data_IF_111461432740
#
_entry.id   IF_111461432740
#
_cell.length_a   1.000
_cell.length_b   1.000
_cell.length_c   1.000
_cell.angle_alpha   90.00
_cell.angle_beta   90.00
_cell.angle_gamma   90.00
#
_symmetry.space_group_name_H-M   'P 1'
#
loop_
_entity.id
_entity.type
_entity.pdbx_description
1 polymer ?
#
# COMPACT_ATOMS: atom_id res chain seq x y z
N UNK A 1 -27.74 -3.91 -44.02
CA UNK A 1 -26.86 -3.01 -43.84
C UNK A 1 -27.41 -3.04 -42.12
N UNK A 2 -26.57 -3.37 -41.20
CA UNK A 2 -26.58 -3.82 -40.18
C UNK A 2 -25.90 -2.79 -38.95
N UNK A 3 -26.53 -1.59 -38.55
CA UNK A 3 -25.80 -0.81 -37.63
C UNK A 3 -26.07 -1.62 -36.24
N UNK A 4 -24.63 -2.21 -36.31
CA UNK A 4 -24.37 -2.15 -34.64
C UNK A 4 -24.33 -1.29 -33.74
N UNK A 5 -25.16 -0.65 -33.22
CA UNK A 5 -24.67 0.52 -32.02
C UNK A 5 -24.35 0.26 -30.95
N UNK A 6 -22.93 0.39 -30.75
CA UNK A 6 -22.89 -0.14 -29.46
C UNK A 6 -22.58 0.74 -28.43
N UNK A 7 -23.35 0.58 -27.73
CA UNK A 7 -23.80 1.14 -26.58
C UNK A 7 -22.55 1.03 -25.50
N UNK A 8 -21.64 2.05 -25.76
CA UNK A 8 -20.57 2.39 -24.72
C UNK A 8 -21.65 2.97 -23.59
N UNK A 9 -21.72 2.36 -22.53
CA UNK A 9 -22.68 2.79 -21.32
C UNK A 9 -21.48 3.40 -20.78
N UNK A 10 -21.65 4.81 -20.31
CA UNK A 10 -21.10 5.55 -19.24
C UNK A 10 -20.60 5.18 -17.92
N UNK A 11 -19.85 4.14 -18.08
CA UNK A 11 -19.87 3.40 -16.42
C UNK A 11 -19.43 4.58 -15.50
N UNK A 12 -20.54 4.46 -14.38
CA UNK A 12 -20.64 5.86 -13.38
C UNK A 12 -19.16 5.58 -12.77
N UNK A 13 -18.53 6.46 -11.82
CA UNK A 13 -17.35 7.11 -11.29
C UNK A 13 -17.45 5.47 -9.74
N UNK A 14 -18.32 5.05 -9.46
CA UNK A 14 -19.18 3.89 -8.67
C UNK A 14 -18.76 2.95 -8.71
N UNK A 15 -18.97 2.70 -10.48
CA UNK A 15 -18.68 1.00 -11.46
C UNK A 15 -17.49 0.23 -10.11
N UNK A 16 -17.83 -1.40 -10.16
CA UNK A 16 -16.53 -1.90 -10.28
C UNK A 16 -14.80 -1.84 -11.39
N UNK A 17 -15.33 -1.78 -12.40
CA UNK A 17 -14.43 -1.38 -13.65
C UNK A 17 -13.77 -0.47 -13.52
N UNK A 18 -14.77 0.96 -13.32
CA UNK A 18 -13.75 2.21 -13.46
C UNK A 18 -12.99 2.05 -12.20
N UNK A 19 -13.23 2.03 -10.84
CA UNK A 19 -12.25 1.85 -9.40
C UNK A 19 -11.07 0.97 -9.96
N UNK A 20 -11.44 -0.19 -10.47
CA UNK A 20 -10.71 -1.34 -11.21
C UNK A 20 -8.99 -0.44 -12.25
N UNK A 21 -9.91 0.32 -12.80
CA UNK A 21 -9.19 0.64 -13.72
C UNK A 21 -8.25 1.62 -13.27
N UNK A 22 -9.33 2.84 -12.39
CA UNK A 22 -8.39 3.86 -11.36
C UNK A 22 -7.70 3.13 -10.55
N UNK A 23 -7.62 2.19 -9.71
CA UNK A 23 -6.94 1.88 -8.54
C UNK A 23 -5.42 1.35 -9.34
N UNK A 24 -6.12 -0.07 -10.27
CA UNK A 24 -4.77 -0.74 -11.15
C UNK A 24 -3.77 0.38 -11.71
N UNK A 25 -4.39 1.58 -12.35
CA UNK A 25 -3.16 2.28 -13.09
C UNK A 25 -2.38 3.21 -11.99
N UNK A 26 -3.19 3.76 -10.96
CA UNK A 26 -2.39 4.90 -10.24
C UNK A 26 -1.39 3.63 -9.63
N UNK A 27 -1.53 2.44 -9.01
CA UNK A 27 -1.04 1.23 -7.98
C UNK A 27 0.19 0.82 -9.10
N UNK A 28 -0.31 0.33 -10.39
CA UNK A 28 0.80 0.40 -11.16
C UNK A 28 2.43 0.79 -11.27
N UNK A 29 2.07 2.54 -11.01
CA UNK A 29 3.33 3.45 -11.29
C UNK A 29 4.16 2.97 -9.85
N UNK A 30 3.85 2.42 -9.28
CA UNK A 30 4.51 2.00 -7.44
C UNK A 30 4.84 0.41 -7.45
N UNK A 31 3.70 0.01 -7.78
CA UNK A 31 3.93 -1.45 -7.39
C UNK A 31 4.40 -2.43 -9.04
N UNK A 32 5.25 -3.01 -8.73
CA UNK A 32 6.54 -2.85 -8.30
C UNK A 32 7.76 -1.78 -8.21
N UNK A 33 8.54 -1.33 -7.32
CA UNK A 33 9.88 -0.36 -7.67
C UNK A 33 10.59 -0.82 -6.78
N UNK A 34 11.76 -1.60 -7.29
CA UNK A 34 12.62 -2.44 -6.59
C UNK A 34 13.55 -1.36 -5.65
N UNK A 35 14.09 -0.42 -6.40
CA UNK A 35 14.54 0.35 -5.70
C UNK A 35 13.77 1.85 -5.30
N UNK A 36 13.70 1.98 -4.02
CA UNK A 36 13.48 3.34 -3.28
C UNK A 36 13.49 4.47 -4.17
N UNK A 37 14.51 4.89 -4.54
CA UNK A 37 14.49 6.16 -5.35
C UNK A 37 13.98 6.32 -6.63
N UNK A 38 13.73 5.46 -7.63
CA UNK A 38 13.12 5.47 -8.79
C UNK A 38 11.76 5.94 -8.33
N UNK A 39 11.40 5.92 -7.21
CA UNK A 39 10.30 6.59 -7.12
C UNK A 39 9.75 8.04 -7.17
N UNK A 40 11.11 8.72 -6.58
CA UNK A 40 11.53 9.83 -7.50
C UNK A 40 10.84 10.34 -8.69
N UNK A 41 11.36 9.39 -10.24
CA UNK A 41 10.37 9.25 -11.18
C UNK A 41 9.23 9.98 -11.14
N UNK A 42 7.91 9.63 -10.03
CA UNK A 42 6.90 9.70 -9.66
C UNK A 42 6.61 10.61 -9.14
N UNK A 43 7.34 10.88 -8.32
CA UNK A 43 7.09 12.13 -6.80
C UNK A 43 8.18 13.22 -6.48
N UNK A 44 8.38 13.65 -7.65
CA UNK A 44 9.88 14.37 -7.67
C UNK A 44 9.99 15.36 -6.30
N UNK A 45 9.20 15.82 -5.50
CA UNK A 45 9.25 16.95 -4.24
C UNK A 45 9.26 15.81 -3.30
N UNK A 46 9.13 14.82 -3.51
CA UNK A 46 9.21 13.44 -2.56
C UNK A 46 7.88 12.71 -1.97
N UNK A 47 8.28 11.79 -1.23
CA UNK A 47 7.23 10.66 -0.83
C UNK A 47 7.27 10.08 0.52
N UNK A 48 6.47 9.85 1.07
CA UNK A 48 6.01 8.78 2.35
C UNK A 48 6.19 7.45 1.89
N UNK A 49 6.61 6.58 3.10
CA UNK A 49 6.07 4.96 3.31
C UNK A 49 5.70 5.04 4.22
N UNK A 50 5.09 4.71 4.69
CA UNK A 50 4.52 3.60 5.94
C UNK A 50 3.90 2.58 5.88
N UNK A 51 4.75 1.57 6.71
CA UNK A 51 4.26 -0.19 6.71
C UNK A 51 3.64 -0.38 8.06
N UNK A 52 2.94 -1.23 8.08
CA UNK A 52 2.59 -1.87 9.68
C UNK A 52 2.59 -3.37 9.52
N UNK A 53 2.93 -3.71 10.45
CA UNK A 53 2.33 -5.33 10.70
C UNK A 53 2.41 -5.69 12.23
N UNK A 54 1.25 -6.39 12.82
CA UNK A 54 0.88 -7.07 13.85
C UNK A 54 1.62 -7.84 14.19
N UNK A 55 2.39 -8.54 15.68
CA UNK A 55 3.07 -9.83 15.35
C UNK A 55 2.81 -9.16 16.94
N UNK A 56 1.74 -10.54 17.43
CA UNK A 56 1.76 -11.05 18.44
C UNK A 56 0.97 -9.88 19.26
N UNK A 57 1.55 -9.45 20.33
CA UNK A 57 0.81 -8.22 20.72
C UNK A 57 1.29 -6.88 20.79
N UNK A 58 1.96 -7.00 19.70
CA UNK A 58 3.15 -5.88 19.51
C UNK A 58 2.61 -5.38 17.84
N UNK A 59 2.26 -3.99 17.65
CA UNK A 59 1.92 -3.27 16.32
C UNK A 59 3.80 -2.61 15.73
N UNK A 60 4.26 -3.14 14.75
CA UNK A 60 5.36 -3.14 14.02
C UNK A 60 5.38 -1.71 13.34
N UNK A 61 5.35 -0.75 13.28
CA UNK A 61 5.37 0.32 12.04
C UNK A 61 6.75 0.74 11.62
N UNK A 62 6.93 1.02 10.31
CA UNK A 62 7.84 1.32 9.28
C UNK A 62 7.57 2.53 8.98
N UNK A 63 8.59 3.42 8.91
CA UNK A 63 8.11 4.81 8.20
C UNK A 63 9.39 5.40 7.29
N UNK A 64 9.46 5.40 5.84
CA UNK A 64 10.59 6.36 5.17
C UNK A 64 10.04 7.51 5.31
N UNK A 65 10.99 8.58 5.11
CA UNK A 65 10.96 9.97 4.39
C UNK A 65 11.76 10.57 3.29
N UNK A 66 11.25 10.44 2.08
CA UNK A 66 12.12 11.01 0.60
C UNK A 66 11.74 12.65 0.01
N UNK A 67 12.71 13.42 0.49
CA UNK A 67 12.45 14.81 0.10
C UNK A 67 13.06 15.14 -1.02
N UNK A 68 14.38 14.50 -1.31
CA UNK A 68 15.18 14.85 -2.56
C UNK A 68 16.34 13.72 -2.71
N UNK A 69 16.13 13.65 -3.82
CA UNK A 69 16.94 12.41 -4.86
C UNK A 69 18.19 12.86 -4.77
N UNK A 70 18.58 11.91 -4.33
CA UNK A 70 20.17 11.76 -4.51
C UNK A 70 20.99 11.88 -2.88
N UNK A 71 19.82 12.14 -2.01
CA UNK A 71 20.21 12.81 -0.26
C UNK A 71 19.90 10.67 0.60
N UNK A 72 20.44 10.74 1.58
CA UNK A 72 19.86 9.29 2.25
C UNK A 72 18.33 9.53 2.56
N UNK A 73 17.62 9.01 2.09
CA UNK A 73 16.36 8.58 3.02
C UNK A 73 16.25 8.12 4.58
N UNK A 74 15.43 8.84 4.58
CA UNK A 74 15.60 8.68 6.79
C UNK A 74 14.14 7.74 7.01
N UNK A 75 14.35 6.81 7.92
CA UNK A 75 13.13 6.13 8.44
C UNK A 75 13.55 5.62 10.03
N UNK A 76 12.31 4.99 10.23
CA UNK A 76 12.35 4.48 11.77
C UNK A 76 11.79 3.28 11.87
N UNK A 77 11.87 2.23 12.25
CA UNK A 77 11.26 1.18 12.93
C UNK A 77 10.59 1.54 14.00
N UNK A 78 9.63 1.17 14.48
CA UNK A 78 8.94 1.27 15.96
C UNK A 78 8.01 0.22 16.43
N UNK A 79 8.03 -0.48 17.20
CA UNK A 79 6.83 -0.80 18.09
C UNK A 79 6.21 -0.89 19.09
N UNK A 80 5.12 -0.89 18.99
CA UNK A 80 4.81 -0.33 19.88
C UNK A 80 3.02 -1.81 20.68
N UNK A 81 3.15 -1.41 21.70
CA UNK A 81 2.20 -2.28 22.71
C UNK A 81 1.01 -1.95 22.22
N UNK A 82 -0.15 -3.37 21.20
CA UNK A 82 -1.12 -3.37 20.69
C UNK A 82 -2.18 -2.50 21.74
N UNK A 83 -2.25 -2.81 22.68
CA UNK A 83 -3.09 -2.35 23.86
C UNK A 83 -2.90 -1.03 24.57
N UNK A 84 -1.78 -0.87 24.92
CA UNK A 84 -1.42 0.32 25.29
C UNK A 84 -1.23 1.84 24.78
N UNK A 85 -0.59 1.17 23.62
CA UNK A 85 -0.40 1.78 22.33
C UNK A 85 1.13 2.59 22.73
N UNK A 86 1.94 2.31 24.27
CA UNK A 86 3.60 2.94 24.58
C UNK A 86 4.65 2.36 23.55
N UNK A 87 5.33 3.38 23.23
CA UNK A 87 6.46 2.95 22.57
C UNK A 87 7.37 2.00 23.43
N UNK A 88 7.38 0.76 22.70
CA UNK A 88 8.65 -0.28 22.93
C UNK A 88 9.96 -0.22 23.26
N UNK A 89 10.09 0.03 21.42
CA UNK A 89 11.54 0.05 20.89
C UNK A 89 11.34 1.42 19.71
N UNK A 90 12.38 1.94 19.32
CA UNK A 90 12.35 2.71 18.40
C UNK A 90 13.65 2.14 18.11
N UNK A 91 14.20 2.02 16.11
CA UNK A 91 15.47 1.81 15.81
C UNK A 91 15.32 2.85 14.33
N UNK A 92 16.06 3.82 14.53
CA UNK A 92 16.35 4.85 13.08
C UNK A 92 17.12 3.96 11.91
N UNK A 93 16.86 4.28 10.60
CA UNK A 93 17.44 3.89 9.39
C UNK A 93 17.99 4.89 8.38
N UNK A 94 18.80 4.30 8.08
CA UNK A 94 19.09 4.86 6.08
C UNK A 94 18.50 3.97 4.74
N UNK A 95 18.20 4.89 4.12
CA UNK A 95 18.36 3.89 2.87
C UNK A 95 19.22 4.64 1.47
N UNK A 96 20.64 3.94 1.23
CA UNK A 96 21.53 4.72 1.24
C UNK A 96 22.05 4.01 -0.06
N UNK A 97 22.50 4.17 -1.55
CA UNK A 97 22.88 3.29 -2.09
C UNK A 97 22.41 1.70 -3.07
N UNK A 98 21.14 2.03 -2.40
CA UNK A 98 20.60 0.62 -2.76
C UNK A 98 20.17 -0.24 -1.42
N UNK A 99 20.59 0.46 -0.40
CA UNK A 99 20.40 -0.47 0.92
C UNK A 99 20.02 0.38 1.99
N UNK A 100 19.50 -0.47 3.47
CA UNK A 100 19.08 -0.15 4.63
C UNK A 100 20.41 -0.15 5.22
N UNK A 101 20.53 0.60 6.34
CA UNK A 101 21.86 1.25 7.18
C UNK A 101 21.03 1.23 8.25
N UNK A 102 21.11 0.75 9.18
CA UNK A 102 20.43 0.66 10.72
C UNK A 102 20.98 0.75 11.69
N UNK A 103 20.66 1.55 12.63
CA UNK A 103 21.49 1.69 13.70
C UNK A 103 21.61 0.52 14.81
N UNK A 104 20.87 0.22 14.99
CA UNK A 104 20.65 -1.63 15.37
C UNK A 104 20.26 -2.77 14.50
N UNK A 105 20.90 -2.91 13.73
CA UNK A 105 20.72 -4.07 12.94
C UNK A 105 20.28 -5.26 13.48
N UNK A 106 20.91 -5.97 14.24
CA UNK A 106 20.20 -7.03 14.37
C UNK A 106 18.70 -7.04 15.01
N UNK A 107 19.07 -5.53 15.90
CA UNK A 107 17.18 -5.44 16.53
C UNK A 107 15.75 -5.20 15.43
N UNK A 108 16.49 -4.66 14.04
CA UNK A 108 15.97 -4.18 12.87
C UNK A 108 15.34 -5.22 12.15
N UNK A 109 16.23 -6.27 12.22
CA UNK A 109 16.20 -7.80 12.00
C UNK A 109 15.04 -8.28 12.68
N UNK A 110 14.86 -8.70 13.45
CA UNK A 110 13.43 -8.62 14.87
C UNK A 110 12.50 -8.44 14.25
N UNK A 111 12.48 -7.15 14.13
CA UNK A 111 11.10 -5.99 14.20
C UNK A 111 10.83 -6.45 12.68
N UNK A 112 11.53 -6.19 11.47
CA UNK A 112 11.20 -5.89 10.11
C UNK A 112 12.17 -7.17 9.34
N UNK A 113 11.87 -8.49 9.52
CA UNK A 113 12.45 -9.36 9.23
C UNK A 113 13.14 -9.87 7.87
N UNK A 114 11.99 -9.28 6.74
CA UNK A 114 11.44 -8.82 5.47
C UNK A 114 12.67 -7.95 4.96
N UNK A 115 13.19 -6.86 5.71
CA UNK A 115 13.82 -5.63 5.24
C UNK A 115 13.60 -5.21 3.94
N UNK A 116 12.00 -5.11 3.68
CA UNK A 116 11.56 -4.64 2.48
C UNK A 116 10.14 -4.11 2.80
N UNK A 117 9.63 -3.24 2.18
CA UNK A 117 8.21 -3.03 1.61
C UNK A 117 7.82 -3.45 0.80
N UNK A 118 6.17 -3.38 0.85
CA UNK A 118 5.61 -4.30 -0.14
C UNK A 118 5.66 -3.84 -1.31
N UNK A 119 6.16 -2.55 -1.66
CA UNK A 119 6.07 -1.54 -2.80
C UNK A 119 6.91 -2.56 -3.84
N UNK A 120 8.27 -2.87 -3.29
CA UNK A 120 9.38 -3.29 -3.36
C UNK A 120 9.33 -4.61 -4.59
N UNK A 121 8.45 -5.61 -3.92
CA UNK A 121 7.89 -6.77 -4.53
C UNK A 121 6.58 -7.05 -4.77
N UNK A 122 5.67 -6.32 -4.36
CA UNK A 122 4.46 -6.74 -4.94
C UNK A 122 4.03 -5.73 -6.21
N UNK A 123 3.40 -6.74 -6.81
CA UNK A 123 2.66 -6.37 -8.57
C UNK A 123 1.66 -6.37 -8.19
N UNK A 124 0.93 -5.00 -8.54
CA UNK A 124 -0.43 -4.59 -8.63
C UNK A 124 -0.75 -3.66 -9.84
N UNK A 125 -1.97 -4.29 -10.68
CA UNK A 125 -2.01 -3.84 -11.84
C UNK A 125 -4.00 -4.08 -11.98
N UNK A 126 -4.61 -3.29 -12.89
CA UNK A 126 -5.86 -4.22 -13.48
C UNK A 126 -6.22 -5.53 -13.59
N UNK A 127 -5.62 -6.34 -14.26
CA UNK A 127 -5.65 -7.43 -15.03
C UNK A 127 -5.44 -8.40 -13.67
N UNK A 128 -4.87 -8.03 -12.64
CA UNK A 128 -4.33 -8.63 -11.63
C UNK A 128 -5.87 -8.35 -10.11
N UNK A 129 -6.49 -7.67 -10.66
CA UNK A 129 -7.62 -6.74 -9.65
C UNK A 129 -8.85 -7.63 -10.56
N UNK A 130 -8.67 -7.21 -11.52
CA UNK A 130 -9.90 -7.88 -12.57
C UNK A 130 -10.29 -9.47 -12.38
N UNK A 131 -9.36 -10.17 -12.44
CA UNK A 131 -8.97 -11.54 -11.80
C UNK A 131 -9.56 -12.23 -10.79
N UNK A 132 -9.68 -11.15 -9.46
CA UNK A 132 -9.46 -11.37 -7.98
C UNK A 132 -10.91 -11.30 -7.67
N UNK A 133 -11.29 -12.11 -6.94
CA UNK A 133 -12.96 -12.15 -6.46
C UNK A 133 -13.27 -10.79 -5.62
N UNK A 134 -13.91 -10.08 -5.81
CA UNK A 134 -14.38 -8.82 -5.48
C UNK A 134 -15.12 -9.32 -4.40
N UNK A 135 -14.96 -8.82 -2.59
CA UNK A 135 -15.96 -8.62 -1.83
C UNK A 135 -16.36 -8.18 -1.35
N UNK A 136 -16.46 -6.68 -1.09
CA UNK A 136 -16.64 -5.85 -1.06
C UNK A 136 -16.24 -4.03 -1.60
N UNK A 137 -16.95 -3.49 -2.07
CA UNK A 137 -16.66 -1.89 -2.53
C UNK A 137 -17.15 -0.70 -1.88
N UNK A 138 -16.84 0.16 -2.18
CA UNK A 138 -17.73 1.43 -1.29
C UNK A 138 -17.09 2.62 -1.97
N UNK A 139 -17.67 3.80 -2.46
CA UNK A 139 -17.49 5.16 -2.86
C UNK A 139 -18.07 5.67 -1.51
N UNK A 140 -17.26 7.37 -1.91
CA UNK A 140 -18.27 8.29 -0.78
C UNK A 140 -17.53 9.56 -1.58
N UNK A 141 -18.45 10.10 -1.97
CA UNK A 141 -18.34 11.45 -2.41
C UNK A 141 -17.91 12.24 -1.86
N UNK A 142 -17.30 13.30 -1.97
CA UNK A 142 -16.64 14.47 -1.62
C UNK A 142 -17.63 14.94 -0.72
N UNK A 143 -18.65 15.40 -0.79
CA UNK A 143 -19.74 15.92 0.02
C UNK A 143 -19.94 14.91 0.89
N UNK A 144 -19.46 13.70 1.35
CA UNK A 144 -20.12 13.04 2.35
C UNK A 144 -18.25 12.16 3.00
N UNK A 145 -17.50 12.94 2.74
CA UNK A 145 -16.02 12.32 2.46
C UNK A 145 -15.66 13.16 3.87
N UNK A 146 -15.01 12.69 4.94
CA UNK A 146 -13.99 13.57 6.03
C UNK A 146 -13.54 14.45 5.76
N UNK A 147 -12.69 13.86 4.34
CA UNK A 147 -11.49 14.51 3.88
C UNK A 147 -11.82 15.51 3.04
N UNK A 148 -13.14 15.59 2.37
CA UNK A 148 -13.38 16.39 1.22
C UNK A 148 -13.28 16.10 -0.27
N UNK A 149 -12.77 14.94 -0.24
CA UNK A 149 -12.23 13.99 -1.76
C UNK A 149 -13.24 12.96 -1.64
N UNK A 150 -13.45 12.52 -3.03
CA UNK A 150 -14.18 11.16 -3.23
C UNK A 150 -12.91 10.40 -3.00
N UNK A 151 -13.87 9.37 -1.92
CA UNK A 151 -13.03 8.55 -1.53
C UNK A 151 -13.54 6.87 -2.12
N UNK A 152 -12.54 5.85 -2.07
CA UNK A 152 -12.98 4.81 -2.66
C UNK A 152 -12.13 3.52 -1.93
N UNK A 153 -13.11 2.19 -1.45
CA UNK A 153 -12.46 1.36 -1.07
C UNK A 153 -12.80 -0.30 -1.60
N UNK A 154 -11.79 -0.73 -1.97
CA UNK A 154 -12.06 -2.56 -2.70
C UNK A 154 -11.43 -3.39 -1.81
N UNK A 155 -12.29 -4.20 -1.33
CA UNK A 155 -11.46 -5.13 -0.85
C UNK A 155 -11.92 -6.91 -1.50
N UNK A 156 -10.75 -8.01 -1.58
CA UNK A 156 -10.85 -8.57 -2.36
C UNK A 156 -10.06 -9.97 -1.56
N UNK A 157 -10.79 -11.14 -2.00
CA UNK A 157 -10.54 -12.53 -1.65
C UNK A 157 -9.52 -13.21 -2.89
N UNK A 158 -7.79 -12.87 -2.65
CA UNK A 158 -6.68 -12.85 -3.59
C UNK A 158 -5.74 -13.39 -3.02
N UNK A 159 -5.24 -14.31 -3.93
CA UNK A 159 -3.78 -14.86 -3.82
C UNK A 159 -2.82 -14.12 -4.63
N UNK A 160 -1.66 -13.53 -3.27
CA UNK A 160 -0.61 -12.96 -3.26
C UNK A 160 0.35 -13.35 -2.36
N UNK A 161 1.07 -14.07 -3.03
CA UNK A 161 2.30 -14.32 -2.06
C UNK A 161 3.28 -14.25 -1.35
N UNK A 162 3.64 -12.98 -2.37
CA UNK A 162 4.34 -11.62 -1.66
C UNK A 162 3.73 -11.22 -0.09
N UNK A 163 2.64 -11.10 -0.15
CA UNK A 163 1.72 -10.43 1.08
C UNK A 163 1.75 -12.06 1.98
N UNK A 164 1.54 -13.23 1.42
CA UNK A 164 1.20 -14.19 2.23
C UNK A 164 2.94 -14.99 2.90
N UNK A 165 4.09 -15.01 1.89
CA UNK A 165 5.81 -14.89 2.69
C UNK A 165 5.68 -13.72 4.25
N UNK A 166 4.79 -12.60 3.87
CA UNK A 166 5.27 -11.56 4.99
C UNK A 166 4.31 -11.70 6.23
N UNK A 167 2.98 -12.72 6.16
CA UNK A 167 2.24 -12.82 7.03
C UNK A 167 2.70 -14.46 7.96
N UNK A 168 3.51 -15.28 7.03
CA UNK A 168 4.09 -16.45 7.64
C UNK A 168 2.95 -17.10 7.24
N UNK A 169 2.20 -17.58 6.32
CA UNK A 169 1.08 -18.43 6.10
C UNK A 169 1.52 -18.60 4.76
N UNK A 170 0.91 -19.83 4.21
CA UNK A 170 0.77 -20.46 3.19
C UNK A 170 0.92 -19.78 1.70
N UNK A 171 1.78 -19.48 0.73
CA UNK A 171 1.57 -18.58 -0.64
C UNK A 171 0.96 -19.12 -1.31
N UNK A 172 0.02 -20.32 -1.26
CA UNK A 172 -0.69 -20.34 -2.11
C UNK A 172 -2.78 -20.14 -1.90
N UNK A 173 -2.38 -19.66 -0.16
CA UNK A 173 -4.05 -19.42 0.35
C UNK A 173 -4.27 -17.89 -0.06
N UNK A 174 -5.62 -18.38 -0.27
CA UNK A 174 -6.53 -16.92 -0.38
C UNK A 174 -6.53 -15.87 0.88
N UNK A 175 -6.53 -14.88 0.86
CA UNK A 175 -5.83 -13.27 2.38
C UNK A 175 -7.63 -12.66 1.46
N UNK A 176 -7.67 -11.97 2.48
CA UNK A 176 -8.49 -10.43 2.16
C UNK A 176 -7.56 -9.72 1.89
N UNK A 177 -7.71 -9.07 0.99
CA UNK A 177 -6.98 -7.68 0.90
C UNK A 177 -7.67 -6.07 0.13
N UNK A 178 -7.10 -5.49 0.85
CA UNK A 178 -8.38 -4.10 0.59
C UNK A 178 -7.42 -2.88 -0.22
N UNK A 179 -7.78 -2.67 -0.75
CA UNK A 179 -7.33 -1.18 -1.52
C UNK A 179 -8.41 0.46 -1.16
N UNK A 180 -7.67 1.25 -0.47
CA UNK A 180 -8.24 2.55 -0.18
C UNK A 180 -7.68 3.55 -1.14
N UNK A 181 -8.14 4.66 -1.90
CA UNK A 181 -7.69 5.68 -2.30
C UNK A 181 -8.41 6.70 -2.54
N UNK A 182 -7.96 7.66 -3.63
CA UNK A 182 -8.78 8.92 -3.59
C UNK A 182 -9.45 8.68 -5.29
N UNK A 183 -10.42 9.30 -5.55
CA UNK A 183 -10.45 9.18 -7.23
C UNK A 183 -10.59 11.05 -7.59
N UNK A 184 -9.78 11.03 -8.45
CA UNK A 184 -9.60 12.51 -8.87
C UNK A 184 -8.89 13.58 -7.83
N UNK A 185 -7.83 12.90 -7.07
CA UNK A 185 -6.66 13.25 -6.34
C UNK A 185 -5.77 14.15 -6.76
N UNK A 186 -5.60 15.20 -6.10
CA UNK A 186 -4.50 16.24 -6.64
C UNK A 186 -3.18 15.72 -6.41
N UNK A 187 -2.92 14.50 -5.71
CA UNK A 187 -1.34 13.49 -5.86
C UNK A 187 -2.06 12.13 -5.17
N UNK A 188 -0.69 11.02 -5.26
CA UNK A 188 -0.56 10.07 -5.22
C UNK A 188 -0.62 9.94 -3.43
N UNK A 189 -2.04 9.12 -3.13
CA UNK A 189 -2.48 8.78 -2.00
C UNK A 189 -3.24 7.16 -1.62
N UNK A 190 -2.62 6.22 -1.78
CA UNK A 190 -3.18 5.42 -1.74
C UNK A 190 -2.71 4.03 -0.38
N UNK A 191 -3.60 3.28 0.14
CA UNK A 191 -3.19 2.30 1.10
C UNK A 191 -3.82 1.03 0.54
N UNK A 192 -2.98 0.19 0.89
CA UNK A 192 -3.24 -1.26 0.56
C UNK A 192 -2.83 -2.23 2.24
N UNK A 193 -3.73 -3.09 2.11
CA UNK A 193 -4.34 -4.03 3.74
C UNK A 193 -4.61 -5.30 3.54
N UNK A 194 -3.51 -6.31 3.70
CA UNK A 194 -3.91 -7.27 4.46
C UNK A 194 -4.89 -7.82 5.65
N UNK A 195 -5.77 -8.37 5.47
CA UNK A 195 -6.83 -8.90 6.84
C UNK A 195 -6.75 -10.14 6.88
N UNK A 196 -6.51 -10.77 8.06
CA UNK A 196 -6.92 -12.06 8.94
C UNK A 196 -7.82 -12.51 9.47
N UNK A 197 -8.86 -12.57 9.85
CA UNK A 197 -9.90 -12.68 10.50
C UNK A 197 -10.88 -11.44 11.05
N UNK A 198 -10.66 -11.04 9.59
CA UNK A 198 -11.64 -8.90 9.79
C UNK A 198 -10.43 -8.35 10.71
N UNK A 199 -9.11 -8.24 11.04
CA UNK A 199 -8.23 -7.97 11.42
C UNK A 199 -7.45 -7.41 10.57
N UNK A 200 -6.56 -6.08 10.58
CA UNK A 200 -5.81 -5.46 9.29
C UNK A 200 -4.60 -5.67 9.96
N UNK A 201 -3.91 -7.10 9.41
CA UNK A 201 -2.16 -8.01 9.87
C UNK A 201 -1.53 -6.88 9.32
N UNK A 202 -1.16 -6.28 8.08
CA UNK A 202 -0.19 -5.42 7.55
C UNK A 202 -1.27 -4.69 6.66
N UNK A 203 -0.29 -3.80 6.67
CA UNK A 203 -0.80 -2.50 5.90
C UNK A 203 0.00 -1.84 5.39
N UNK A 204 -0.08 -1.18 3.76
CA UNK A 204 1.17 -0.23 3.44
C UNK A 204 0.29 1.16 2.77
N UNK A 205 0.96 2.67 3.09
CA UNK A 205 0.53 3.47 2.59
C UNK A 205 1.69 4.04 1.93
N UNK A 206 1.61 4.65 0.55
CA UNK A 206 2.81 5.80 0.01
C UNK A 206 1.60 6.94 -0.25
N UNK A 207 2.25 8.25 -0.06
CA UNK A 207 1.74 9.51 0.17
C UNK A 207 2.81 10.40 -0.94
N UNK A 208 2.52 11.12 -2.05
CA UNK A 208 2.78 12.11 -2.61
C UNK A 208 3.80 13.08 -1.50
N UNK A 209 4.69 14.06 -1.11
CA UNK A 209 4.92 15.43 -0.83
C UNK A 209 4.26 16.16 -1.47
N UNK A 210 3.33 17.10 -1.45
CA UNK A 210 3.03 18.51 -1.86
C UNK A 210 3.64 19.81 -1.66
#
# INVERSE_FOLDING_TARGET
MLCVTMLVGCQGHESRGYLEELAGKELSRVYPTENIEDLFEQFPKGFTVSQMRVVGDANVFVYLEAREKGKPLVGTIKQLNSKTKEEEKSITFQYVDGKFVFENEEEAKKLWPQGKFLFQELQLNKDILAKAKLVNKNYTKKEESPTGDNEFYLKYNIQLPVVNRILGIDESQPIDFSIFGYDESKGFEYEIGAHQDNITTLWEMIREIR
#
